data_IF_663210328628
#
_entry.id   IF_663210328628
#
_cell.length_a   1.000
_cell.length_b   1.000
_cell.length_c   1.000
_cell.angle_alpha   90.00
_cell.angle_beta   90.00
_cell.angle_gamma   90.00
#
_symmetry.space_group_name_H-M   'P 1'
#
loop_
_entity.id
_entity.type
_entity.pdbx_description
1 polymer ?
#
# COMPACT_ATOMS: atom_id res chain seq x y z
N UNK A 1 12.44 -5.62 6.95
CA UNK A 1 11.57 -5.00 7.16
C UNK A 1 10.97 -4.66 8.91
N UNK A 2 10.38 -6.05 8.93
CA UNK A 2 9.92 -5.67 10.45
C UNK A 2 10.83 -5.06 11.83
N UNK A 3 11.95 -5.18 11.82
CA UNK A 3 12.54 -4.88 12.64
C UNK A 3 13.40 -3.56 12.85
N UNK A 4 12.54 -2.86 11.35
CA UNK A 4 13.17 -1.30 11.45
C UNK A 4 12.12 -0.40 11.05
N UNK A 5 10.61 -1.41 10.36
CA UNK A 5 9.29 -0.79 10.22
C UNK A 5 8.14 -1.24 11.02
N UNK A 6 7.74 -0.73 11.61
CA UNK A 6 6.31 -1.14 12.10
C UNK A 6 4.91 -1.20 11.27
N UNK A 7 4.62 -0.61 10.53
CA UNK A 7 4.11 -0.84 9.67
C UNK A 7 4.51 -0.69 8.09
N UNK A 8 4.79 -1.23 7.21
CA UNK A 8 4.80 -0.96 5.76
C UNK A 8 3.94 -0.99 4.96
N UNK A 9 3.28 0.46 4.23
CA UNK A 9 1.99 0.46 3.61
C UNK A 9 2.90 0.71 1.90
N UNK A 10 2.37 -0.37 1.06
CA UNK A 10 2.59 0.44 -0.22
C UNK A 10 1.33 0.76 -0.97
N UNK A 11 1.80 2.09 -1.31
CA UNK A 11 0.67 3.02 -2.19
C UNK A 11 1.01 3.17 -3.56
N UNK A 12 0.19 2.59 -4.20
CA UNK A 12 0.05 2.63 -5.75
C UNK A 12 -1.16 2.94 -6.26
N UNK A 13 -1.33 4.37 -7.15
CA UNK A 13 -2.20 4.66 -8.22
C UNK A 13 -2.83 3.93 -8.82
N UNK A 14 -1.94 2.97 -9.92
CA UNK A 14 -2.48 1.84 -10.88
C UNK A 14 -3.44 0.76 -9.89
N UNK A 15 -3.45 0.45 -8.40
CA UNK A 15 -4.36 -0.16 -7.67
C UNK A 15 -5.68 -0.02 -7.86
N UNK A 16 -5.80 1.25 -8.41
CA UNK A 16 -7.70 1.80 -8.66
C UNK A 16 -7.81 1.08 -9.41
N UNK A 17 -6.88 0.62 -10.92
CA UNK A 17 -7.56 -0.16 -11.67
C UNK A 17 -8.09 -1.28 -11.44
N UNK A 18 -9.06 -1.62 -11.48
CA UNK A 18 -10.35 -2.88 -11.44
C UNK A 18 -8.95 -3.96 -12.33
N UNK A 19 -8.48 -3.80 -12.98
CA UNK A 19 -7.30 -4.77 -13.63
C UNK A 19 -6.05 -5.04 -13.37
N UNK A 20 -5.98 -3.87 -12.62
CA UNK A 20 -4.40 -3.91 -12.04
C UNK A 20 -3.92 -4.98 -11.41
N UNK A 21 -3.02 -5.67 -12.03
CA UNK A 21 -2.08 -6.48 -10.64
C UNK A 21 -0.98 -6.51 -10.61
N UNK A 22 0.11 -6.24 -9.54
CA UNK A 22 1.31 -6.82 -9.83
C UNK A 22 2.02 -7.45 -9.74
N UNK A 23 1.83 -8.42 -11.21
CA UNK A 23 2.57 -9.31 -11.88
C UNK A 23 4.05 -9.60 -11.93
N UNK A 24 4.91 -8.48 -11.97
CA UNK A 24 5.85 -8.51 -12.61
C UNK A 24 6.73 -8.63 -11.21
N UNK A 25 7.91 -9.78 -11.21
CA UNK A 25 8.33 -10.28 -10.45
C UNK A 25 8.98 -10.03 -9.07
N UNK A 26 9.42 -8.70 -9.45
CA UNK A 26 9.89 -7.47 -8.18
C UNK A 26 8.44 -7.12 -7.48
N UNK A 27 7.54 -7.16 -8.17
CA UNK A 27 6.58 -6.21 -7.42
C UNK A 27 5.45 -7.55 -6.81
N UNK A 28 5.43 -8.85 -7.15
CA UNK A 28 4.95 -9.86 -6.85
C UNK A 28 5.34 -10.28 -5.28
N UNK A 29 6.86 -10.14 -5.36
CA UNK A 29 7.79 -11.00 -4.25
C UNK A 29 7.72 -9.73 -2.94
N UNK A 30 7.08 -8.36 -3.48
CA UNK A 30 6.72 -7.04 -2.74
C UNK A 30 5.84 -7.41 -2.02
N UNK A 31 4.50 -7.89 -2.27
CA UNK A 31 3.35 -8.19 -1.92
C UNK A 31 3.01 -8.88 -0.53
N UNK A 32 3.79 -9.81 -0.16
CA UNK A 32 3.69 -10.57 1.03
C UNK A 32 4.42 -10.05 2.08
N UNK A 33 4.80 -9.10 1.79
CA UNK A 33 5.99 -8.38 2.95
C UNK A 33 5.35 -6.76 3.20
N UNK A 34 4.37 -6.54 2.81
CA UNK A 34 3.44 -5.23 2.58
C UNK A 34 2.11 -5.55 3.69
N UNK A 35 2.27 -4.94 4.78
CA UNK A 35 0.77 -4.77 5.65
C UNK A 35 -0.30 -4.54 5.16
N UNK A 36 -0.04 -2.97 4.49
CA UNK A 36 -1.09 -2.77 3.84
C UNK A 36 -0.56 -2.46 2.13
N UNK A 37 -1.75 -2.72 1.08
CA UNK A 37 -1.32 -2.64 -0.32
C UNK A 37 -2.79 -1.60 -0.56
N UNK A 38 -2.64 -0.36 -1.04
CA UNK A 38 -3.50 0.53 -1.04
C UNK A 38 -3.45 1.61 -2.42
N UNK A 39 -4.66 2.15 -3.14
CA UNK A 39 -4.42 2.71 -4.43
C UNK A 39 -3.24 4.16 -4.25
N UNK A 40 -4.42 4.86 -3.09
CA UNK A 40 -4.06 6.77 -3.04
C UNK A 40 -3.96 7.41 -4.26
N UNK A 41 -4.52 6.90 -5.13
CA UNK A 41 -4.84 7.77 -6.34
C UNK A 41 -5.73 9.10 -6.16
N UNK A 42 -6.14 9.32 -4.81
CA UNK A 42 -6.67 10.43 -4.56
C UNK A 42 -6.43 11.06 -3.11
N UNK A 43 -6.35 12.56 -3.12
CA UNK A 43 -5.86 13.08 -1.82
C UNK A 43 -6.69 12.38 -0.48
N UNK A 44 -8.40 12.61 -0.98
CA UNK A 44 -9.43 11.94 -0.14
C UNK A 44 -8.64 10.62 0.67
N UNK A 45 -8.40 9.90 -0.50
CA UNK A 45 -8.24 8.32 0.11
C UNK A 45 -6.82 8.42 0.83
N UNK A 46 -5.58 9.47 0.55
CA UNK A 46 -4.63 9.36 1.28
C UNK A 46 -4.96 10.17 3.00
N UNK A 47 -6.01 10.86 3.15
CA UNK A 47 -6.45 11.78 4.25
C UNK A 47 -7.14 10.27 5.38
N UNK A 48 -7.91 9.10 4.28
CA UNK A 48 -7.83 8.07 5.27
C UNK A 48 -7.23 7.43 5.43
N UNK A 49 -5.71 7.61 4.54
CA UNK A 49 -4.69 6.51 5.48
C UNK A 49 -4.41 6.94 6.79
N UNK A 50 -3.90 8.16 6.79
CA UNK A 50 -3.36 8.94 7.81
C UNK A 50 -4.11 9.52 9.01
N UNK A 51 -5.45 9.04 8.87
CA UNK A 51 -6.26 8.70 9.95
C UNK A 51 -6.48 7.15 10.46
N UNK A 52 -6.22 6.25 9.97
CA UNK A 52 -6.10 5.13 9.82
C UNK A 52 -4.56 4.90 10.54
N UNK A 53 -3.60 4.98 10.27
CA UNK A 53 -2.13 5.20 10.74
C UNK A 53 -1.72 6.03 11.72
N UNK A 54 -2.30 7.08 11.96
CA UNK A 54 -2.19 7.90 13.43
C UNK A 54 -3.01 7.96 14.51
N UNK A 55 -4.01 6.71 14.32
CA UNK A 55 -4.89 5.85 15.41
C UNK A 55 -4.36 4.95 16.29
N UNK A 56 -2.87 4.46 15.87
CA UNK A 56 -2.22 3.27 16.53
C UNK A 56 -1.44 4.09 17.23
#
# INVERSE_FOLDING_TARGET
>A
MRRRAELLIWLNPRAAQAEFRPLTGSMAVALPYCDLFLSAHSLAGLRQLFALAGAR
#
